data_IF_369161448683
#
_entry.id   IF_369161448683
#
_cell.length_a   1.000
_cell.length_b   1.000
_cell.length_c   1.000
_cell.angle_alpha   90.00
_cell.angle_beta   90.00
_cell.angle_gamma   90.00
#
_symmetry.space_group_name_H-M   'P 1'
#
loop_
_entity.id
_entity.type
_entity.pdbx_description
1 polymer ?
#
# COMPACT_ATOMS: atom_id res chain seq x y z
N UNK A 1 22.33 -21.80 -16.50
CA UNK A 1 20.43 -21.36 -15.89
C UNK A 1 19.91 -20.72 -16.52
N UNK A 2 17.97 -21.02 -16.30
CA UNK A 2 17.66 -20.43 -17.32
C UNK A 2 16.23 -20.01 -16.10
N UNK A 3 16.83 -18.77 -16.19
CA UNK A 3 15.24 -18.09 -15.25
C UNK A 3 14.46 -17.76 -15.69
N UNK A 4 13.37 -18.51 -15.41
CA UNK A 4 12.06 -18.64 -15.96
C UNK A 4 11.44 -17.00 -15.44
N UNK A 5 11.13 -16.28 -16.40
CA UNK A 5 10.52 -14.93 -15.98
C UNK A 5 8.98 -15.64 -15.99
N UNK A 6 8.37 -15.98 -14.55
CA UNK A 6 6.93 -15.37 -14.52
C UNK A 6 6.62 -13.98 -14.30
N UNK A 7 5.88 -13.78 -15.85
CA UNK A 7 5.33 -12.57 -16.03
C UNK A 7 3.98 -12.58 -15.32
N UNK A 8 3.42 -12.44 -14.14
CA UNK A 8 2.09 -12.12 -13.77
C UNK A 8 1.46 -10.81 -14.38
N UNK A 9 0.95 -11.42 -15.38
CA UNK A 9 0.33 -10.40 -16.06
C UNK A 9 -0.90 -10.07 -14.90
N UNK A 10 -1.13 -9.23 -14.10
CA UNK A 10 -2.02 -9.14 -13.39
C UNK A 10 -2.87 -8.03 -14.03
N UNK A 11 -3.90 -8.62 -15.00
CA UNK A 11 -4.94 -7.84 -15.41
C UNK A 11 -5.76 -7.05 -14.79
N UNK A 12 -5.80 -5.31 -15.13
CA UNK A 12 -6.54 -4.89 -14.26
C UNK A 12 -8.16 -4.61 -14.96
N UNK A 13 -8.83 -5.44 -14.17
CA UNK A 13 -10.60 -6.03 -14.50
C UNK A 13 -11.04 -5.37 -13.20
N UNK A 14 -10.53 -4.10 -13.36
CA UNK A 14 -11.62 -3.55 -12.18
C UNK A 14 -12.29 -2.22 -13.52
N UNK A 15 -13.57 -2.06 -13.76
CA UNK A 15 -14.57 -1.13 -13.95
C UNK A 15 -14.15 0.25 -13.40
N UNK A 16 -13.87 0.87 -14.47
CA UNK A 16 -13.20 2.38 -14.37
C UNK A 16 -15.00 3.22 -13.53
N UNK A 17 -15.35 2.96 -12.55
CA UNK A 17 -16.83 3.50 -12.29
C UNK A 17 -16.55 4.80 -11.96
N UNK A 18 -16.65 5.57 -12.64
CA UNK A 18 -16.78 7.30 -12.54
C UNK A 18 -17.81 7.33 -11.68
N UNK A 19 -17.95 7.34 -10.41
CA UNK A 19 -19.04 7.88 -9.39
C UNK A 19 -18.51 8.57 -8.48
N UNK A 20 -19.04 10.08 -8.24
CA UNK A 20 -18.76 11.18 -7.35
C UNK A 20 -18.23 10.60 -5.70
N UNK A 21 -17.62 10.93 -5.33
CA UNK A 21 -17.50 10.68 -4.09
C UNK A 21 -17.57 10.32 -2.39
N UNK A 22 -18.83 9.69 -2.64
CA UNK A 22 -19.09 9.06 -1.30
C UNK A 22 -18.23 7.61 -0.84
N UNK A 23 -17.28 8.37 -0.61
CA UNK A 23 -15.94 8.01 -0.01
C UNK A 23 -15.71 8.18 1.38
N UNK A 24 -16.09 7.07 2.31
CA UNK A 24 -15.68 7.47 3.45
C UNK A 24 -14.58 7.59 4.13
N UNK A 25 -13.21 7.35 3.58
CA UNK A 25 -12.18 7.48 3.69
C UNK A 25 -11.93 8.66 3.00
N UNK A 26 -11.60 9.93 3.26
CA UNK A 26 -11.19 11.22 2.66
C UNK A 26 -9.51 11.04 1.95
N UNK A 27 -9.82 10.52 0.49
CA UNK A 27 -8.38 10.82 -0.35
C UNK A 27 -7.39 10.08 -0.04
N UNK A 28 -7.07 9.83 0.84
CA UNK A 28 -6.10 8.47 1.52
C UNK A 28 -5.42 8.01 0.17
N UNK A 29 -5.68 7.11 -0.38
CA UNK A 29 -5.60 6.45 -1.63
C UNK A 29 -4.93 7.14 -2.54
N UNK A 30 -5.98 8.80 -3.41
CA UNK A 30 -5.43 8.86 -3.89
C UNK A 30 -4.03 10.37 -3.98
N UNK A 31 -4.28 10.22 -2.58
CA UNK A 31 -2.84 10.94 -1.82
C UNK A 31 -1.62 9.76 -1.84
N UNK A 32 -1.64 9.03 -2.00
CA UNK A 32 -0.85 7.52 -1.70
C UNK A 32 -0.43 7.07 -2.72
N UNK A 33 -1.46 7.18 -3.90
CA UNK A 33 -0.85 7.31 -5.64
C UNK A 33 -0.11 7.93 -5.98
N UNK A 34 -0.55 9.43 -5.56
CA UNK A 34 0.16 10.54 -5.87
C UNK A 34 1.62 10.37 -5.41
N UNK A 35 2.10 10.10 -4.40
CA UNK A 35 3.20 10.48 -3.53
C UNK A 35 4.04 8.96 -4.10
N UNK A 36 3.68 7.93 -4.41
CA UNK A 36 4.45 6.58 -5.22
C UNK A 36 4.67 7.21 -6.23
N UNK A 37 3.23 7.69 -6.86
CA UNK A 37 3.89 8.41 -8.40
C UNK A 37 5.10 9.48 -8.74
N UNK A 38 4.91 10.43 -7.86
CA UNK A 38 6.29 11.04 -7.44
C UNK A 38 7.57 10.72 -7.42
N UNK A 39 7.45 9.57 -6.74
CA UNK A 39 8.64 8.49 -5.96
C UNK A 39 9.58 8.20 -7.09
N UNK A 40 8.62 7.24 -8.32
CA UNK A 40 9.12 6.65 -9.52
C UNK A 40 9.54 7.91 -10.26
N UNK A 41 9.19 9.04 -10.54
CA UNK A 41 9.34 10.45 -11.84
C UNK A 41 10.63 10.15 -12.19
N UNK A 42 11.33 10.02 -12.99
CA UNK A 42 12.31 10.19 -13.59
C UNK A 42 13.44 9.37 -12.60
N UNK A 43 13.07 7.78 -12.42
CA UNK A 43 13.94 7.54 -11.52
C UNK A 43 15.57 6.79 -12.60
N UNK A 44 15.32 7.12 -13.49
CA UNK A 44 16.47 6.41 -14.07
C UNK A 44 17.39 7.36 -14.36
N UNK A 45 16.90 8.55 -14.28
CA UNK A 45 18.14 9.88 -14.03
C UNK A 45 18.09 10.41 -12.57
N UNK A 46 17.97 9.64 -11.83
CA UNK A 46 18.80 9.83 -9.96
C UNK A 46 20.08 9.03 -10.11
N UNK A 47 20.33 9.37 -9.36
CA UNK A 47 21.85 8.80 -8.51
C UNK A 47 21.20 8.01 -7.19
N UNK A 48 22.02 6.92 -7.01
CA UNK A 48 21.14 5.86 -5.55
C UNK A 48 20.84 6.56 -4.72
N UNK A 49 21.87 7.62 -4.43
CA UNK A 49 21.33 8.13 -3.15
C UNK A 49 20.34 9.12 -3.24
N UNK A 50 19.92 10.27 -4.33
CA UNK A 50 18.74 10.78 -4.95
C UNK A 50 17.85 10.07 -4.53
N UNK A 51 17.41 8.76 -5.24
CA UNK A 51 16.56 7.82 -5.09
C UNK A 51 15.91 7.34 -3.94
N UNK A 52 17.42 7.36 -2.83
CA UNK A 52 17.11 6.96 -1.26
C UNK A 52 15.99 7.66 -0.79
N UNK A 53 16.90 9.19 -0.87
CA UNK A 53 16.25 10.26 -0.21
C UNK A 53 14.65 10.62 -0.46
N UNK A 54 13.98 10.41 -1.67
CA UNK A 54 13.21 10.21 -2.40
C UNK A 54 11.84 9.20 -1.88
N UNK A 55 12.45 7.92 -2.02
CA UNK A 55 11.72 7.12 -1.49
C UNK A 55 11.56 7.28 0.37
N UNK A 56 12.72 7.99 1.28
CA UNK A 56 12.47 7.63 2.35
C UNK A 56 11.62 8.90 2.90
N UNK A 57 11.58 9.84 2.00
CA UNK A 57 10.22 10.76 2.40
C UNK A 57 8.83 10.38 2.32
N UNK A 58 8.68 9.52 0.64
CA UNK A 58 7.62 9.25 0.30
C UNK A 58 6.84 7.79 1.36
N UNK A 59 7.68 7.25 1.65
CA UNK A 59 7.55 5.93 3.11
C UNK A 59 7.25 6.59 3.81
N UNK A 60 7.49 7.65 4.62
CA UNK A 60 7.22 8.66 5.79
C UNK A 60 5.39 9.22 5.66
N UNK A 61 5.45 9.58 4.27
CA UNK A 61 4.12 10.05 3.84
C UNK A 61 3.32 9.20 3.83
N UNK A 62 3.57 8.20 3.18
CA UNK A 62 2.62 6.84 3.04
C UNK A 62 2.19 5.97 4.39
N UNK A 63 3.07 6.04 5.28
CA UNK A 63 3.21 5.35 6.71
C UNK A 63 2.06 6.40 7.26
N UNK A 64 2.40 7.97 7.27
CA UNK A 64 0.95 8.24 7.54
C UNK A 64 0.13 8.31 7.27
N UNK A 65 -0.54 8.20 6.28
CA UNK A 65 -1.67 8.22 5.41
C UNK A 65 -2.29 6.79 5.96
N UNK A 66 -1.63 5.62 5.94
CA UNK A 66 -1.90 4.17 6.23
C UNK A 66 -2.31 3.75 7.41
N UNK A 67 -1.44 4.76 8.32
CA UNK A 67 -2.34 5.05 10.05
C UNK A 67 -3.22 5.70 10.25
N UNK A 68 -3.51 6.74 9.16
CA UNK A 68 -4.52 7.50 9.49
C UNK A 68 -5.93 6.25 8.73
N UNK A 69 -5.73 5.97 7.45
CA UNK A 69 -6.54 5.32 7.10
C UNK A 69 -7.13 4.00 8.02
N UNK A 70 -6.09 3.31 8.74
CA UNK A 70 -6.68 2.58 9.44
C UNK A 70 -7.34 2.42 10.82
N UNK A 71 -6.59 3.37 11.73
CA UNK A 71 -7.53 4.39 12.39
C UNK A 71 -9.33 4.78 12.26
N UNK A 72 -9.41 5.09 11.09
CA UNK A 72 -10.80 5.78 10.38
C UNK A 72 -11.32 3.94 9.96
N UNK A 73 -11.00 3.41 9.42
CA UNK A 73 -11.92 2.39 9.35
C UNK A 73 -11.72 1.54 10.66
N UNK A 74 -10.49 0.93 11.38
CA UNK A 74 -11.28 1.02 13.10
C UNK A 74 -12.17 1.00 13.82
N UNK A 75 -12.41 2.58 13.57
CA UNK A 75 -13.18 3.46 14.01
C UNK A 75 -14.83 2.89 13.75
N UNK A 76 -14.87 3.16 12.37
CA UNK A 76 -15.95 2.28 11.54
C UNK A 76 -16.48 1.42 12.12
N UNK A 77 -15.79 -0.05 11.90
CA UNK A 77 -15.57 -1.20 12.33
C UNK A 77 -16.51 -1.56 13.21
N UNK A 78 -15.63 -0.77 14.53
CA UNK A 78 -16.49 -0.76 15.61
C UNK A 78 -18.02 -0.26 16.09
N UNK A 79 -17.94 0.90 14.91
CA UNK A 79 -19.25 1.39 14.95
C UNK A 79 -21.01 0.34 14.22
N UNK A 80 -19.84 -0.18 13.12
CA UNK A 80 -20.83 -0.59 12.07
C UNK A 80 -20.94 -2.51 12.80
N UNK A 81 -20.17 -2.89 12.88
CA UNK A 81 -19.63 -4.51 12.95
C UNK A 81 -18.56 -4.96 13.82
N UNK A 82 -18.91 -5.05 15.08
CA UNK A 82 -17.78 -4.92 15.59
C UNK A 82 -16.71 -6.42 15.93
N UNK A 83 -17.65 -7.23 15.10
CA UNK A 83 -16.98 -8.66 14.79
C UNK A 83 -15.28 -8.55 13.38
N UNK A 84 -16.14 -7.39 12.37
CA UNK A 84 -15.05 -7.33 11.58
C UNK A 84 -13.90 -6.82 12.20
N UNK A 85 -14.01 -5.27 13.31
CA UNK A 85 -12.93 -4.40 13.95
C UNK A 85 -11.83 -6.09 14.39
N UNK A 86 -12.15 -6.91 14.89
CA UNK A 86 -11.73 -8.17 15.56
C UNK A 86 -10.82 -8.62 14.76
N UNK A 87 -11.69 -8.92 13.63
CA UNK A 87 -10.50 -9.33 12.10
C UNK A 87 -9.46 -8.61 11.39
N UNK A 88 -10.18 -7.97 11.23
CA UNK A 88 -9.30 -6.58 10.41
C UNK A 88 -8.28 -6.13 11.18
N UNK A 89 -8.31 -6.09 12.46
CA UNK A 89 -6.92 -6.09 13.83
C UNK A 89 -5.66 -7.31 13.37
N UNK A 90 -6.77 -8.50 13.47
CA UNK A 90 -5.62 -9.84 13.22
C UNK A 90 -5.24 -9.85 11.83
N UNK A 91 -5.77 -9.45 10.84
CA UNK A 91 -5.41 -9.23 9.69
C UNK A 91 -4.45 -8.12 8.88
N UNK A 92 -4.53 -7.12 9.64
CA UNK A 92 -3.18 -6.14 9.89
C UNK A 92 -2.03 -6.41 10.77
N UNK A 93 -2.17 -7.39 11.24
CA UNK A 93 -1.13 -8.35 12.37
C UNK A 93 -0.29 -8.86 11.04
N UNK A 94 -1.07 -9.85 10.75
CA UNK A 94 -0.86 -10.89 9.44
C UNK A 94 -0.10 -10.29 8.65
N UNK A 95 -0.74 -8.94 8.20
CA UNK A 95 0.31 -7.98 6.68
C UNK A 95 1.30 -7.63 7.12
N UNK A 96 1.39 -6.86 8.41
CA UNK A 96 2.39 -6.43 8.55
C UNK A 96 3.67 -7.13 8.86
N UNK A 97 3.49 -8.87 9.15
CA UNK A 97 4.68 -9.81 9.23
C UNK A 97 4.90 -10.17 7.97
N UNK A 98 3.99 -10.36 6.74
CA UNK A 98 3.86 -10.58 5.55
C UNK A 98 4.89 -9.29 5.13
N UNK A 99 4.42 -8.44 5.20
CA UNK A 99 5.33 -6.95 4.03
C UNK A 99 7.00 -7.42 4.93
N UNK A 100 7.06 -7.18 6.50
CA UNK A 100 8.47 -7.56 6.56
C UNK A 100 9.39 -8.64 5.93
N UNK A 101 8.66 -9.68 6.02
CA UNK A 101 9.31 -10.80 5.46
C UNK A 101 9.49 -10.96 4.18
N UNK A 102 8.19 -10.64 3.13
CA UNK A 102 8.63 -10.50 1.76
C UNK A 102 9.57 -9.11 1.47
N UNK A 103 9.61 -8.08 1.58
CA UNK A 103 10.22 -7.25 1.81
C UNK A 103 11.91 -7.62 1.56
N UNK A 104 11.93 -7.99 2.72
CA UNK A 104 13.58 -8.39 2.74
C UNK A 104 13.83 -9.54 1.80
N UNK A 105 12.86 -10.57 1.99
CA UNK A 105 13.83 -11.97 1.04
C UNK A 105 13.56 -10.89 -0.38
N UNK A 106 12.49 -10.07 -1.24
CA UNK A 106 12.68 -10.02 -2.13
C UNK A 106 13.56 -8.90 -2.32
N UNK A 107 14.22 -8.24 -2.20
CA UNK A 107 15.03 -7.42 -2.09
C UNK A 107 16.65 -7.81 -1.86
N UNK A 108 16.58 -8.98 -1.33
CA UNK A 108 17.94 -9.84 -1.80
C UNK A 108 17.99 -10.43 -2.72
N UNK A 109 17.32 -10.69 -3.60
CA UNK A 109 17.53 -10.78 -4.99
C UNK A 109 18.27 -9.87 -6.12
N UNK A 110 18.26 -8.16 -5.35
CA UNK A 110 19.09 -7.75 -5.74
C UNK A 110 20.60 -7.61 -5.27
N UNK A 111 20.89 -8.42 -4.59
CA UNK A 111 21.89 -7.87 -3.74
C UNK A 111 22.25 -7.75 -2.17
N UNK A 112 23.20 -8.41 -1.73
CA UNK A 112 23.39 -8.12 -0.29
C UNK A 112 23.85 -6.92 0.45
N UNK A 113 22.83 -6.14 0.86
CA UNK A 113 23.24 -4.66 1.57
C UNK A 113 23.42 -3.86 0.45
N UNK A 114 24.04 -2.49 0.82
CA UNK A 114 24.14 -1.65 -0.40
C UNK A 114 22.83 -0.88 -0.28
N UNK A 115 23.19 0.19 -1.47
CA UNK A 115 21.79 1.59 -1.52
C UNK A 115 20.95 0.73 -2.86
N UNK A 116 21.32 -0.14 -3.47
CA UNK A 116 20.66 -0.83 -4.38
C UNK A 116 19.11 -1.74 -3.79
N UNK A 117 19.95 -2.53 -2.26
CA UNK A 117 18.99 -3.11 -1.71
C UNK A 117 18.17 -2.49 -1.06
N UNK A 118 18.76 -1.40 -0.82
CA UNK A 118 17.61 -0.50 0.52
C UNK A 118 16.97 0.38 -0.38
N UNK A 119 17.16 0.54 -1.54
CA UNK A 119 16.14 1.35 -2.66
C UNK A 119 14.85 0.63 -2.76
N UNK A 120 15.45 -1.22 -3.58
CA UNK A 120 14.61 -1.68 -3.45
C UNK A 120 13.58 -2.41 -2.65
N UNK A 121 13.95 -2.63 -1.16
CA UNK A 121 13.46 -2.64 -0.28
C UNK A 121 12.32 -1.66 -0.07
N UNK A 122 12.93 -0.39 0.06
CA UNK A 122 11.84 0.86 -0.11
C UNK A 122 10.46 1.25 -1.17
N UNK A 123 11.25 0.66 -1.77
CA UNK A 123 10.16 0.71 -3.22
C UNK A 123 9.10 -0.58 -3.27
N UNK A 124 9.01 -1.20 -2.94
CA UNK A 124 8.32 -2.48 -2.64
C UNK A 124 7.55 -2.28 -1.32
N UNK A 125 8.15 -1.85 -0.42
CA UNK A 125 7.64 -1.72 1.16
C UNK A 125 6.59 0.33 0.38
N UNK A 126 6.76 0.62 -0.33
CA UNK A 126 5.85 1.82 -0.57
C UNK A 126 4.74 1.20 -1.13
N UNK A 127 5.16 0.80 -2.46
CA UNK A 127 3.92 -0.28 -3.36
C UNK A 127 3.05 -0.84 -2.13
N UNK A 128 3.22 -1.70 -1.36
CA UNK A 128 2.84 -2.70 -0.62
C UNK A 128 1.85 -1.76 0.47
N UNK A 129 2.04 -0.47 0.98
CA UNK A 129 1.92 0.24 1.75
C UNK A 129 0.94 1.30 1.34
N UNK A 130 0.81 1.25 -0.16
CA UNK A 130 -0.22 2.43 -1.03
C UNK A 130 -1.31 1.55 -1.36
N UNK A 131 -0.96 -0.12 -1.77
CA UNK A 131 -2.14 -1.41 -1.99
C UNK A 131 -3.00 -1.67 -0.98
N UNK A 132 -2.24 -1.05 0.63
CA UNK A 132 -2.82 -1.66 1.79
C UNK A 132 -4.11 -0.54 2.15
N UNK A 133 -3.81 1.02 1.71
CA UNK A 133 -4.64 1.99 1.57
C UNK A 133 -5.69 1.84 1.02
N UNK A 134 -5.71 1.45 -0.16
CA UNK A 134 -6.87 0.99 -1.06
C UNK A 134 -7.80 -0.11 -0.83
N UNK A 135 -7.07 -1.08 -0.04
CA UNK A 135 -7.95 -2.41 1.03
C UNK A 135 -8.61 -1.35 1.75
N UNK A 136 -7.67 -0.90 2.51
CA UNK A 136 -8.67 0.09 3.91
C UNK A 136 -10.17 0.43 2.98
N UNK A 137 -10.11 1.13 2.37
CA UNK A 137 -11.02 1.64 1.47
C UNK A 137 -12.39 0.70 1.04
N UNK A 138 -11.67 -0.26 0.14
CA UNK A 138 -12.68 -1.19 0.27
C UNK A 138 -13.51 -1.88 1.53
N UNK A 139 -13.08 -1.74 1.78
CA UNK A 139 -13.77 -2.06 3.69
C UNK A 139 -14.43 -1.07 3.95
N UNK A 140 -14.56 0.03 3.72
CA UNK A 140 -15.35 1.21 4.49
C UNK A 140 -16.06 0.78 3.69
N UNK A 141 -16.21 0.74 2.34
CA UNK A 141 -16.88 1.17 1.45
C UNK A 141 -17.92 -0.17 1.42
N UNK A 142 -17.33 -1.22 2.15
CA UNK A 142 -18.63 -2.39 2.20
C UNK A 142 -19.36 -1.92 3.49
N UNK A 143 -19.03 -1.21 4.34
CA UNK A 143 -19.53 -0.77 5.58
C UNK A 143 -20.65 0.14 5.33
N UNK A 144 -20.48 1.21 4.37
CA UNK A 144 -20.80 2.07 3.88
C UNK A 144 -22.57 1.50 3.38
N UNK A 145 -22.50 0.93 2.20
CA UNK A 145 -23.74 0.17 1.29
C UNK A 145 -24.17 -1.22 2.21
N UNK A 146 -23.84 -1.55 3.54
CA UNK A 146 -25.08 -2.32 4.54
C UNK A 146 -25.74 -1.71 5.44
N UNK A 147 -25.53 0.25 5.31
CA UNK A 147 -26.36 0.77 5.98
C UNK A 147 -28.03 1.16 5.06
N UNK A 148 -27.47 0.41 4.26
CA UNK A 148 -29.22 1.30 2.93
C UNK A 148 -30.21 0.60 2.84
N UNK A 149 -30.19 -0.95 3.68
CA UNK A 149 -31.18 -1.90 3.60
C UNK A 149 -31.78 -1.88 4.86
#
# INVERSE_FOLDING_TARGET
MRVLFFSLALSPLLPAAAGADDNPLPGYESQARAIQKECFAGWEALSPMEARERLEKGLGEVDRLLNAAYKETMKNCRAKEPALEKLLRQDQRAWLKFVSEYVQEAALGFGEGGTVYLNMASSLKLSLWTERIAYLRIVNRGLAEETVQ
#
